data_IF_219132218668
#
_entry.id   IF_219132218668
#
_cell.length_a   1.000
_cell.length_b   1.000
_cell.length_c   1.000
_cell.angle_alpha   90.00
_cell.angle_beta   90.00
_cell.angle_gamma   90.00
#
_symmetry.space_group_name_H-M   'P 1'
#
loop_
_entity.id
_entity.type
_entity.pdbx_description
1 polymer ?
#
# COMPACT_ATOMS: atom_id res chain seq x y z
N UNK A 1 -24.46 -23.43 15.26
CA UNK A 1 -24.70 -22.32 15.22
C UNK A 1 -25.26 -22.45 16.52
N UNK A 2 -25.38 -21.61 17.61
CA UNK A 2 -25.92 -21.29 18.72
C UNK A 2 -27.66 -20.39 18.04
N UNK A 3 -28.75 -20.53 18.63
CA UNK A 3 -29.63 -20.73 18.19
C UNK A 3 -30.25 -19.60 19.27
N UNK A 4 -29.84 -18.04 18.69
CA UNK A 4 -30.46 -17.32 19.58
C UNK A 4 -31.76 -17.16 18.99
N UNK A 5 -32.39 -16.21 20.80
CA UNK A 5 -33.51 -16.44 20.68
C UNK A 5 -33.81 -14.58 20.96
N UNK A 6 -35.13 -13.76 20.70
CA UNK A 6 -35.63 -14.40 19.22
C UNK A 6 -34.67 -13.90 18.12
N UNK A 7 -35.43 -14.71 16.83
CA UNK A 7 -34.49 -14.45 15.57
C UNK A 7 -34.29 -13.26 15.22
N UNK A 8 -35.08 -12.38 15.43
CA UNK A 8 -35.34 -11.16 15.53
C UNK A 8 -33.89 -10.22 16.46
N UNK A 9 -33.32 -10.95 16.88
CA UNK A 9 -32.28 -10.38 18.05
C UNK A 9 -31.17 -9.23 17.62
N UNK A 10 -30.62 -9.36 16.64
CA UNK A 10 -29.73 -8.54 16.26
C UNK A 10 -30.66 -7.00 15.78
N UNK A 11 -31.93 -7.30 14.98
CA UNK A 11 -32.51 -6.29 14.44
C UNK A 11 -33.02 -5.37 15.84
N UNK A 12 -33.88 -6.15 16.99
CA UNK A 12 -34.48 -5.45 18.08
C UNK A 12 -33.76 -4.92 18.95
N UNK A 13 -31.75 -5.03 18.91
CA UNK A 13 -31.03 -4.44 19.55
C UNK A 13 -30.36 -3.48 19.24
N UNK A 14 -30.61 -3.39 17.58
CA UNK A 14 -29.83 -2.61 16.93
C UNK A 14 -28.49 -2.88 16.58
N UNK A 15 -28.28 -4.07 17.02
CA UNK A 15 -26.87 -5.09 17.14
C UNK A 15 -25.61 -4.43 15.77
N UNK A 16 -26.42 -4.12 14.92
CA UNK A 16 -26.14 -4.05 13.41
C UNK A 16 -25.28 -2.55 13.31
N UNK A 17 -25.99 -1.56 14.22
CA UNK A 17 -24.98 -0.58 14.13
C UNK A 17 -24.08 -0.55 15.09
N UNK A 18 -24.10 -1.50 16.47
CA UNK A 18 -22.53 -1.41 17.02
C UNK A 18 -21.08 -2.58 15.76
N UNK A 19 -21.59 -3.19 14.87
CA UNK A 19 -20.48 -4.02 13.73
C UNK A 19 -20.53 -2.70 12.99
N UNK A 20 -21.01 -1.81 12.90
CA UNK A 20 -20.73 -0.64 11.63
C UNK A 20 -19.73 0.17 12.37
N UNK A 21 -20.24 0.40 13.48
CA UNK A 21 -18.96 1.53 14.60
C UNK A 21 -17.61 0.54 14.78
N UNK A 22 -17.69 -0.57 14.95
CA UNK A 22 -16.63 -1.22 14.98
C UNK A 22 -15.79 -1.45 14.03
N UNK A 23 -16.46 -1.28 12.53
CA UNK A 23 -15.63 -1.14 10.72
C UNK A 23 -15.38 -0.20 11.07
N UNK A 24 -15.99 1.02 11.34
CA UNK A 24 -15.47 2.46 11.35
C UNK A 24 -14.23 2.68 12.17
N UNK A 25 -14.04 1.78 12.92
CA UNK A 25 -12.60 1.48 13.52
C UNK A 25 -11.32 1.08 12.93
N UNK A 26 -11.70 -0.10 12.41
CA UNK A 26 -11.08 -0.67 11.71
C UNK A 26 -9.94 -0.11 10.32
N UNK A 27 -8.83 -0.72 10.57
CA UNK A 27 -8.12 -0.06 9.50
C UNK A 27 -7.51 -0.78 8.04
N UNK A 28 -7.94 -2.15 7.99
CA UNK A 28 -8.06 -2.43 6.76
C UNK A 28 -9.13 -3.13 6.25
N UNK A 29 -9.32 -4.18 5.08
CA UNK A 29 -10.70 -4.35 4.66
C UNK A 29 -10.89 -5.90 5.05
N UNK A 30 -9.58 -6.45 5.71
CA UNK A 30 -9.48 -7.99 6.01
C UNK A 30 -9.80 -7.91 7.32
N UNK A 31 -9.88 -6.61 8.28
CA UNK A 31 -9.99 -6.18 9.65
C UNK A 31 -11.77 -6.18 9.99
N UNK A 32 -12.13 -5.56 8.52
CA UNK A 32 -13.80 -5.36 8.69
C UNK A 32 -14.61 -6.96 8.15
N UNK A 33 -13.97 -7.70 7.27
CA UNK A 33 -14.01 -8.94 7.00
C UNK A 33 -14.49 -10.04 8.58
N UNK A 34 -13.23 -9.37 9.48
CA UNK A 34 -13.73 -10.33 11.18
C UNK A 34 -14.95 -9.58 11.67
N UNK A 35 -15.41 -8.51 11.68
CA UNK A 35 -16.46 -8.37 11.98
C UNK A 35 -17.68 -8.71 11.50
N UNK A 36 -17.16 -8.76 10.27
CA UNK A 36 -18.64 -9.16 9.39
C UNK A 36 -19.10 -10.76 9.79
N UNK A 37 -17.60 -11.28 10.24
CA UNK A 37 -17.76 -12.87 10.21
C UNK A 37 -18.30 -12.96 11.79
N UNK A 38 -18.18 -11.96 12.85
CA UNK A 38 -18.45 -12.38 14.21
C UNK A 38 -19.88 -12.63 14.53
N UNK A 39 -20.17 -13.97 15.39
CA UNK A 39 -21.34 -14.00 15.97
C UNK A 39 -21.84 -14.55 16.95
N UNK A 40 -22.26 -14.60 17.64
CA UNK A 40 -22.57 -15.24 19.25
C UNK A 40 -22.32 -15.82 19.21
N UNK A 41 -21.30 -16.41 20.86
CA UNK A 41 -21.04 -17.43 21.34
C UNK A 41 -21.25 -18.09 22.41
N UNK A 42 -21.08 -19.22 22.45
CA UNK A 42 -21.88 -20.07 23.83
C UNK A 42 -20.50 -20.42 24.75
N UNK A 43 -19.47 -20.80 24.27
CA UNK A 43 -18.44 -21.15 25.10
C UNK A 43 -17.67 -20.25 25.68
N UNK A 44 -18.14 -20.46 27.11
CA UNK A 44 -17.30 -19.57 28.32
C UNK A 44 -15.90 -19.33 27.75
N UNK A 45 -14.98 -20.60 27.96
CA UNK A 45 -13.49 -20.49 27.82
C UNK A 45 -12.91 -18.98 26.67
N UNK A 46 -13.61 -19.29 26.03
CA UNK A 46 -13.67 -18.71 24.52
C UNK A 46 -14.08 -17.17 24.37
N UNK A 47 -15.07 -16.85 24.72
CA UNK A 47 -15.85 -16.19 25.16
C UNK A 47 -14.75 -14.93 26.08
N UNK A 48 -14.79 -15.46 27.38
CA UNK A 48 -13.50 -15.29 28.29
C UNK A 48 -12.40 -14.47 27.62
N UNK A 49 -11.37 -15.68 26.84
CA UNK A 49 -10.55 -15.43 26.22
C UNK A 49 -10.48 -14.10 24.97
N UNK A 50 -11.64 -14.11 24.66
CA UNK A 50 -12.01 -13.08 23.57
C UNK A 50 -12.09 -11.85 24.13
N UNK A 51 -12.76 -11.58 25.29
CA UNK A 51 -12.62 -10.52 26.25
C UNK A 51 -11.79 -9.84 26.98
N UNK A 52 -11.03 -10.70 27.20
CA UNK A 52 -9.51 -10.58 27.79
C UNK A 52 -8.76 -9.71 26.97
N UNK A 53 -8.65 -10.39 25.37
CA UNK A 53 -7.61 -9.58 24.64
C UNK A 53 -8.38 -8.43 23.96
N UNK A 54 -9.59 -8.26 23.81
CA UNK A 54 -10.22 -6.60 24.15
C UNK A 54 -9.80 -5.98 24.85
N UNK A 55 -9.88 -6.27 26.24
CA UNK A 55 -9.64 -5.44 27.87
C UNK A 55 -8.30 -5.34 27.98
N UNK A 56 -7.28 -5.88 27.25
CA UNK A 56 -5.93 -5.81 27.46
C UNK A 56 -5.73 -4.73 26.43
N UNK A 57 -6.08 -4.78 25.11
CA UNK A 57 -5.90 -3.66 23.74
C UNK A 57 -6.45 -2.49 24.53
N UNK A 58 -7.56 -2.43 24.65
CA UNK A 58 -8.09 -1.11 25.40
C UNK A 58 -6.76 -0.39 26.73
N UNK A 59 -6.71 -0.82 27.27
CA UNK A 59 -6.07 -0.66 28.15
C UNK A 59 -4.54 -0.10 27.84
N UNK A 60 -3.88 -0.90 26.20
CA UNK A 60 -3.39 -0.83 25.47
C UNK A 60 -3.03 0.72 24.92
N UNK A 61 -4.81 1.18 24.25
CA UNK A 61 -4.66 2.06 23.55
C UNK A 61 -5.02 3.46 24.74
N UNK A 62 -5.37 2.88 26.01
CA UNK A 62 -5.28 4.00 26.89
C UNK A 62 -3.68 4.61 27.73
N UNK A 63 -2.90 4.02 27.66
CA UNK A 63 -1.88 4.20 28.97
C UNK A 63 -0.86 3.71 28.00
N UNK A 64 -0.35 2.78 26.86
CA UNK A 64 0.57 3.14 26.14
C UNK A 64 0.38 3.80 24.32
N UNK A 65 0.98 4.90 24.18
CA UNK A 65 1.46 5.81 23.13
C UNK A 65 2.22 4.46 22.08
N UNK A 66 2.16 4.53 20.82
CA UNK A 66 3.24 4.30 19.73
C UNK A 66 2.81 2.67 19.54
N UNK A 67 1.55 2.15 19.62
CA UNK A 67 0.89 0.47 19.05
C UNK A 67 1.39 1.02 17.47
N UNK A 68 2.35 0.10 16.74
CA UNK A 68 2.10 -0.19 15.01
C UNK A 68 0.92 -0.12 14.73
N UNK A 69 0.58 0.80 14.11
CA UNK A 69 -0.38 0.75 13.11
C UNK A 69 -0.36 1.15 11.30
N UNK A 70 0.69 1.50 11.15
CA UNK A 70 1.04 2.52 10.05
C UNK A 70 0.80 1.16 8.63
N UNK A 71 0.79 0.26 8.52
CA UNK A 71 0.14 -0.57 7.41
C UNK A 71 -0.10 -1.69 7.16
N UNK A 72 -1.56 -1.87 7.76
CA UNK A 72 -2.38 -2.48 7.27
C UNK A 72 -2.98 -2.59 6.20
N UNK A 73 -2.54 -3.19 5.47
CA UNK A 73 -2.61 -3.35 3.63
C UNK A 73 -3.33 -4.28 2.91
N UNK A 74 -4.52 -4.51 2.70
CA UNK A 74 -4.89 -5.80 2.07
C UNK A 74 -4.34 -5.86 1.02
N UNK A 75 -3.33 -7.31 0.83
CA UNK A 75 -2.58 -7.94 -0.23
C UNK A 75 -3.42 -9.10 -0.38
N UNK A 76 -4.64 -9.70 0.08
CA UNK A 76 -4.69 -10.86 -0.24
C UNK A 76 -4.95 -11.18 -2.08
N UNK A 77 -5.48 -10.10 -2.34
CA UNK A 77 -6.15 -10.04 -3.61
C UNK A 77 -4.53 -10.25 -4.79
N UNK A 78 -3.63 -9.54 -4.02
CA UNK A 78 -1.70 -9.43 -4.82
C UNK A 78 -1.70 -11.15 -5.27
N UNK A 79 -1.99 -11.89 -4.02
CA UNK A 79 -1.70 -13.15 -3.87
C UNK A 79 -2.09 -13.99 -4.91
N UNK A 80 -3.68 -13.75 -4.50
CA UNK A 80 -4.36 -14.58 -5.86
C UNK A 80 -4.25 -14.60 -7.21
N UNK A 81 -3.68 -13.23 -7.15
CA UNK A 81 -3.85 -12.69 -8.88
C UNK A 81 -2.65 -13.32 -9.17
N UNK A 82 -1.53 -13.96 -8.47
CA UNK A 82 -0.12 -14.21 -8.56
C UNK A 82 -0.04 -15.26 -8.34
N UNK A 83 -0.58 -16.42 -7.81
CA UNK A 83 -0.61 -17.75 -7.72
C UNK A 83 0.10 -18.30 -9.00
N UNK A 84 -0.61 -18.30 -10.17
CA UNK A 84 -0.03 -19.23 -11.43
C UNK A 84 1.27 -18.96 -12.00
N UNK A 85 2.07 -19.87 -11.94
CA UNK A 85 3.34 -19.29 -12.92
C UNK A 85 2.72 -18.51 -14.51
N UNK A 86 3.91 -17.30 -14.35
CA UNK A 86 4.02 -16.18 -15.38
C UNK A 86 3.41 -15.25 -14.94
N UNK A 87 2.35 -15.24 -13.96
CA UNK A 87 1.76 -13.99 -13.13
C UNK A 87 3.17 -13.10 -12.35
N UNK A 88 2.82 -12.24 -11.97
CA UNK A 88 3.96 -11.62 -11.70
C UNK A 88 3.50 -10.17 -10.42
N UNK A 89 4.06 -9.61 -9.05
CA UNK A 89 3.54 -9.02 -8.67
C UNK A 89 4.22 -7.19 -9.31
N UNK A 90 3.27 -6.78 -9.59
CA UNK A 90 3.76 -4.70 -9.70
C UNK A 90 4.51 -4.41 -8.64
N UNK A 91 5.78 -3.42 -8.74
CA UNK A 91 6.62 -2.60 -7.96
C UNK A 91 5.56 -1.94 -6.82
N UNK A 92 4.59 -1.47 -7.24
CA UNK A 92 3.49 -1.14 -6.17
C UNK A 92 3.52 -2.52 -5.06
N UNK A 93 2.79 -3.60 -5.26
CA UNK A 93 2.52 -4.59 -4.23
C UNK A 93 3.71 -5.18 -4.00
N UNK A 94 4.81 -5.22 -4.41
CA UNK A 94 5.92 -5.88 -4.16
C UNK A 94 5.99 -4.88 -2.88
N UNK A 95 6.02 -3.18 -2.71
CA UNK A 95 6.35 -2.29 -1.85
C UNK A 95 5.41 -2.31 -0.69
N UNK A 96 3.58 -2.88 -0.92
CA UNK A 96 2.98 -2.78 -0.30
C UNK A 96 3.22 -4.12 0.77
N UNK A 97 3.65 -5.50 0.41
CA UNK A 97 4.19 -6.23 1.15
C UNK A 97 5.02 -6.32 1.86
N UNK A 98 6.07 -5.73 1.63
CA UNK A 98 7.11 -5.18 2.95
C UNK A 98 7.14 -4.19 3.50
N UNK A 99 6.08 -3.37 3.89
CA UNK A 99 5.25 -2.12 4.45
C UNK A 99 4.58 -3.30 5.23
N UNK A 100 3.83 -3.81 4.87
CA UNK A 100 2.56 -4.81 5.81
C UNK A 100 3.76 -5.57 6.86
N UNK A 101 4.71 -6.36 5.94
CA UNK A 101 5.28 -7.31 6.70
C UNK A 101 6.60 -6.68 7.69
N UNK A 102 6.63 -5.52 7.50
CA UNK A 102 7.70 -4.33 9.08
C UNK A 102 6.44 -4.20 9.45
N UNK A 103 5.61 -3.98 9.51
CA UNK A 103 4.13 -3.51 10.69
C UNK A 103 3.99 -4.81 11.47
N UNK A 104 3.81 -6.18 10.79
CA UNK A 104 3.62 -7.63 11.59
C UNK A 104 5.20 -7.71 12.36
N UNK A 105 6.36 -7.46 11.76
CA UNK A 105 7.46 -7.80 12.46
C UNK A 105 7.30 -6.24 14.29
N UNK A 106 7.09 -5.24 13.82
CA UNK A 106 7.00 -4.27 14.74
C UNK A 106 5.99 -4.22 15.86
N UNK A 107 4.98 -4.81 15.33
CA UNK A 107 3.86 -5.48 16.68
C UNK A 107 4.63 -6.56 17.29
N UNK A 108 5.18 -7.93 16.69
CA UNK A 108 5.70 -8.63 17.22
C UNK A 108 6.76 -8.03 18.41
N UNK A 109 7.63 -7.00 18.20
CA UNK A 109 8.68 -6.67 18.57
C UNK A 109 7.71 -5.68 19.92
N UNK A 110 6.94 -5.63 19.53
CA UNK A 110 6.22 -4.53 21.22
C UNK A 110 5.75 -5.58 21.96
N UNK A 111 5.11 -6.62 21.84
CA UNK A 111 4.76 -7.19 22.77
C UNK A 111 6.03 -8.09 23.50
N UNK A 112 6.79 -8.54 22.29
CA UNK A 112 8.23 -9.00 22.73
C UNK A 112 8.87 -8.44 23.92
N UNK A 113 8.91 -6.72 23.86
CA UNK A 113 9.27 -6.03 24.83
C UNK A 113 9.15 -5.62 25.80
N UNK A 114 7.66 -5.62 26.07
CA UNK A 114 6.89 -5.57 27.14
C UNK A 114 7.43 -6.50 27.92
N UNK A 115 8.04 -6.06 29.36
CA UNK A 115 8.76 -6.68 30.11
C UNK A 115 7.92 -6.88 31.45
N UNK A 116 7.00 -6.21 31.74
CA UNK A 116 5.73 -6.30 32.75
C UNK A 116 4.87 -7.04 32.86
N UNK A 117 5.05 -7.38 31.27
CA UNK A 117 4.01 -8.44 30.77
C UNK A 117 2.16 -8.05 31.21
N UNK A 118 2.40 -6.56 30.82
CA UNK A 118 0.95 -6.20 31.12
C UNK A 118 -0.38 -7.03 29.96
N UNK A 119 0.39 -7.39 28.72
CA UNK A 119 -0.50 -8.18 27.96
C UNK A 119 -0.36 -9.53 27.77
N UNK A 120 -0.56 -10.62 28.44
CA UNK A 120 -0.11 -11.35 28.16
C UNK A 120 -0.90 -12.72 26.94
N UNK A 121 -2.55 -12.34 27.29
CA UNK A 121 -2.93 -12.69 26.08
C UNK A 121 -2.82 -12.23 24.90
N UNK A 122 -2.35 -10.72 24.50
CA UNK A 122 -2.08 -10.39 23.30
C UNK A 122 -0.68 -11.03 23.18
N UNK A 123 0.45 -10.85 23.63
CA UNK A 123 1.56 -11.64 23.53
C UNK A 123 1.38 -12.79 23.02
N UNK A 124 0.49 -13.90 23.51
CA UNK A 124 0.40 -14.94 22.83
C UNK A 124 0.04 -15.13 21.47
N UNK A 125 -0.88 -14.26 20.72
CA UNK A 125 -1.50 -14.41 19.23
C UNK A 125 0.08 -13.97 18.35
N UNK A 126 1.41 -13.40 19.10
CA UNK A 126 2.43 -13.32 18.69
C UNK A 126 3.24 -14.66 18.02
N UNK A 127 3.05 -15.60 19.67
CA UNK A 127 3.96 -16.59 19.67
C UNK A 127 4.44 -17.60 18.36
N UNK A 128 3.34 -18.09 17.69
CA UNK A 128 3.57 -18.74 16.23
C UNK A 128 3.52 -17.97 15.03
N UNK A 129 3.89 -16.31 15.39
CA UNK A 129 3.75 -15.52 13.90
C UNK A 129 4.93 -15.61 13.60
N UNK A 130 5.65 -16.31 12.13
CA UNK A 130 6.72 -16.20 11.73
C UNK A 130 7.19 -14.89 11.21
N UNK A 131 8.53 -14.53 11.01
CA UNK A 131 8.68 -13.17 10.40
C UNK A 131 9.88 -13.82 9.37
N UNK A 132 9.77 -12.69 8.56
CA UNK A 132 9.77 -13.53 6.64
C UNK A 132 11.52 -12.44 6.96
N UNK A 133 12.63 -12.10 6.74
CA UNK A 133 13.73 -11.66 7.04
C UNK A 133 14.22 -11.40 5.45
N UNK A 134 14.34 -12.46 5.00
CA UNK A 134 14.69 -13.09 3.74
C UNK A 134 13.69 -12.44 2.83
N UNK A 135 12.53 -12.45 2.85
CA UNK A 135 11.60 -12.14 1.93
C UNK A 135 11.63 -10.37 2.21
N UNK A 136 11.80 -10.00 2.63
CA UNK A 136 11.80 -8.35 3.17
C UNK A 136 13.14 -7.94 2.15
N UNK A 137 14.15 -8.60 2.57
CA UNK A 137 15.75 -8.30 2.50
C UNK A 137 15.59 -8.37 0.53
N UNK A 138 14.77 -9.38 0.23
CA UNK A 138 15.02 -10.03 -1.31
C UNK A 138 13.93 -8.83 -1.93
N UNK A 139 12.73 -8.63 -1.61
CA UNK A 139 12.08 -7.38 -2.57
C UNK A 139 13.17 -5.83 -2.09
N UNK A 140 13.58 -5.56 -1.05
CA UNK A 140 14.20 -4.65 -0.93
C UNK A 140 15.79 -4.36 -1.58
N UNK A 141 15.99 -5.74 -2.55
CA UNK A 141 17.22 -5.76 -3.22
C UNK A 141 16.70 -4.79 -4.76
N UNK A 142 15.23 -5.09 -4.67
CA UNK A 142 14.84 -4.96 -6.02
C UNK A 142 14.14 -3.35 -6.27
N UNK A 143 13.47 -3.19 -4.83
CA UNK A 143 12.90 -1.96 -4.92
C UNK A 143 13.25 -1.11 -3.60
N UNK A 144 13.30 0.40 -4.00
CA UNK A 144 13.86 0.78 -2.92
C UNK A 144 12.67 1.72 -2.22
N UNK A 145 13.30 2.61 -1.39
CA UNK A 145 12.03 3.00 -0.03
C UNK A 145 11.00 3.94 -0.80
N UNK A 146 11.08 4.38 -1.95
CA UNK A 146 10.34 4.72 -2.73
C UNK A 146 8.84 4.29 -3.62
N UNK A 147 9.25 2.95 -3.29
CA UNK A 147 8.99 2.51 -4.11
C UNK A 147 8.74 1.76 -5.50
N UNK A 148 10.12 2.16 -6.37
CA UNK A 148 10.69 1.81 -7.55
C UNK A 148 11.38 0.67 -7.69
N UNK A 149 11.50 0.49 -8.98
CA UNK A 149 12.96 -0.81 -9.42
C UNK A 149 14.29 0.38 -9.03
N UNK A 150 14.98 -0.60 -8.34
CA UNK A 150 16.32 0.29 -8.16
C UNK A 150 17.53 -0.14 -9.61
N UNK A 151 17.64 1.06 -9.89
CA UNK A 151 18.69 0.64 -10.97
C UNK A 151 19.76 -0.34 -10.67
N UNK A 152 20.01 -1.17 -9.78
CA UNK A 152 20.79 -2.34 -10.29
C UNK A 152 20.06 -3.63 -9.21
N UNK A 153 18.86 -3.07 -9.19
CA UNK A 153 17.87 -4.34 -9.45
C UNK A 153 18.50 -5.83 -10.20
N UNK A 154 19.27 -5.21 -10.94
CA UNK A 154 20.25 -6.37 -12.20
C UNK A 154 21.25 -5.56 -12.57
N UNK A 155 22.34 -6.30 -13.36
CA UNK A 155 23.40 -6.39 -13.98
C UNK A 155 22.88 -5.40 -15.06
N UNK A 156 22.19 -6.21 -15.90
CA UNK A 156 21.82 -5.44 -17.04
C UNK A 156 20.65 -4.25 -17.08
N UNK A 157 19.42 -4.46 -16.05
CA UNK A 157 18.70 -3.60 -16.12
C UNK A 157 20.04 -1.92 -15.78
N UNK A 158 20.91 -2.07 -15.23
CA UNK A 158 21.76 -1.45 -15.04
C UNK A 158 22.34 -0.66 -16.30
N UNK A 159 22.83 -1.54 -17.02
CA UNK A 159 23.69 -1.25 -18.45
C UNK A 159 22.32 -0.55 -19.26
N UNK A 160 21.57 -0.96 -19.27
CA UNK A 160 20.57 -0.29 -19.89
C UNK A 160 20.06 1.21 -19.48
N UNK A 161 19.64 1.28 -17.94
CA UNK A 161 19.66 3.06 -18.00
C UNK A 161 21.10 3.56 -18.23
N UNK A 162 21.89 3.07 -17.76
CA UNK A 162 23.50 4.19 -18.00
C UNK A 162 23.11 3.84 -20.00
N UNK A 163 22.96 2.95 -20.71
CA UNK A 163 23.44 3.67 -21.56
C UNK A 163 22.45 4.42 -21.96
N UNK A 164 20.85 4.66 -21.22
CA UNK A 164 19.78 5.05 -21.71
C UNK A 164 20.10 6.57 -21.79
N UNK A 165 20.54 7.05 -20.31
CA UNK A 165 21.07 8.16 -20.43
C UNK A 165 22.82 9.11 -20.79
N UNK A 166 23.25 8.18 -21.07
CA UNK A 166 24.41 8.86 -22.37
C UNK A 166 23.72 8.62 -23.25
N UNK A 167 22.67 8.22 -24.13
CA UNK A 167 21.70 8.65 -25.19
C UNK A 167 21.35 9.44 -25.86
N UNK A 168 20.91 9.58 -24.34
CA UNK A 168 19.57 11.47 -24.17
C UNK A 168 20.52 12.28 -24.26
N UNK A 169 21.64 12.36 -23.46
CA UNK A 169 22.53 13.13 -23.24
C UNK A 169 23.22 13.79 -24.61
N UNK A 170 23.77 12.49 -25.57
CA UNK A 170 24.26 12.65 -26.70
C UNK A 170 23.09 13.08 -27.90
N UNK A 171 21.83 13.15 -27.26
CA UNK A 171 21.01 13.65 -28.38
C UNK A 171 21.33 15.05 -28.07
N UNK A 172 21.45 16.05 -26.84
CA UNK A 172 21.52 16.95 -26.70
C UNK A 172 23.03 17.82 -27.26
N UNK A 173 23.43 16.69 -26.99
CA UNK A 173 25.10 17.57 -27.55
C UNK A 173 25.17 17.47 -29.04
N UNK A 174 24.17 16.37 -29.97
CA UNK A 174 24.25 16.31 -31.35
C UNK A 174 23.78 17.60 -32.18
N UNK A 175 22.14 18.12 -31.27
CA UNK A 175 21.70 19.19 -31.93
C UNK A 175 21.99 20.25 -31.77
N UNK A 176 22.75 20.51 -30.63
CA UNK A 176 23.73 21.59 -30.48
C UNK A 176 24.77 21.65 -31.09
N UNK A 177 25.34 20.85 -31.65
CA UNK A 177 26.71 20.72 -32.88
C UNK A 177 26.01 20.49 -34.02
N UNK A 178 25.01 20.33 -34.07
CA UNK A 178 24.56 20.94 -35.76
C UNK A 178 23.72 22.12 -36.15
N UNK A 179 22.93 22.80 -34.66
CA UNK A 179 22.51 24.05 -34.86
C UNK A 179 23.90 24.55 -34.95
N UNK A 180 25.07 25.01 -34.21
CA UNK A 180 26.40 25.94 -34.55
C UNK A 180 26.34 25.77 -35.66
N UNK A 181 27.17 24.52 -36.22
CA UNK A 181 27.60 23.76 -37.53
C UNK A 181 26.66 24.72 -38.61
N UNK A 182 24.87 24.64 -38.46
CA UNK A 182 24.46 25.36 -39.67
C UNK A 182 24.53 26.72 -39.18
N UNK A 183 24.41 27.40 -38.23
CA UNK A 183 25.04 28.90 -38.05
C UNK A 183 26.20 29.02 -38.87
N UNK A 184 27.07 28.50 -38.49
CA UNK A 184 28.49 28.58 -39.28
C UNK A 184 28.36 28.49 -40.81
N UNK A 185 27.70 27.64 -40.80
CA UNK A 185 26.96 27.59 -42.57
C UNK A 185 26.00 28.88 -43.42
N UNK A 186 25.62 29.91 -42.60
CA UNK A 186 24.51 30.93 -43.04
C UNK A 186 23.03 29.74 -43.41
N UNK A 187 22.95 28.78 -42.88
CA UNK A 187 21.51 27.81 -43.22
C UNK A 187 20.78 28.86 -42.13
N UNK A 188 21.35 28.59 -40.90
CA UNK A 188 20.17 28.98 -39.40
C UNK A 188 20.92 30.23 -39.01
N UNK A 189 19.89 31.56 -39.03
CA UNK A 189 19.86 32.37 -38.16
C UNK A 189 21.00 32.56 -36.56
N UNK A 190 21.45 33.46 -36.48
CA UNK A 190 22.56 32.94 -35.18
C UNK A 190 21.91 33.25 -34.11
N UNK A 191 20.34 33.42 -34.05
CA UNK A 191 19.17 33.52 -32.85
C UNK A 191 18.35 32.50 -32.68
N UNK A 192 18.82 31.44 -33.93
CA UNK A 192 17.81 30.30 -33.80
C UNK A 192 18.06 29.14 -32.73
N UNK A 193 17.07 28.99 -31.74
CA UNK A 193 16.86 28.26 -30.85
C UNK A 193 16.04 27.11 -30.98
N UNK A 194 16.55 26.07 -30.37
CA UNK A 194 15.95 24.83 -30.61
C UNK A 194 14.44 24.83 -30.20
N UNK A 195 13.45 24.34 -30.78
CA UNK A 195 11.66 24.50 -30.60
C UNK A 195 11.99 22.93 -30.33
N UNK A 196 10.95 22.60 -28.55
CA UNK A 196 10.48 21.58 -28.28
C UNK A 196 9.09 21.50 -29.06
N UNK A 197 8.74 20.35 -29.89
CA UNK A 197 7.34 19.96 -30.25
C UNK A 197 7.39 18.82 -30.29
N UNK A 198 5.75 17.99 -29.70
CA UNK A 198 5.31 16.77 -29.45
C UNK A 198 6.43 15.81 -28.72
N UNK A 199 7.43 16.57 -28.02
CA UNK A 199 8.33 15.89 -27.33
C UNK A 199 10.03 15.46 -28.01
N UNK A 200 9.68 16.55 -29.30
CA UNK A 200 10.74 15.92 -30.07
C UNK A 200 11.81 17.53 -30.48
N UNK A 201 13.00 17.58 -30.42
CA UNK A 201 14.05 18.65 -30.39
C UNK A 201 13.97 19.03 -32.22
N UNK A 202 13.90 20.37 -32.07
CA UNK A 202 13.39 20.35 -34.28
C UNK A 202 14.17 22.07 -34.13
N UNK A 203 15.02 22.17 -35.31
CA UNK A 203 15.45 23.20 -35.67
C UNK A 203 14.74 23.77 -36.86
N UNK A 204 14.33 25.39 -36.27
CA UNK A 204 13.63 26.01 -37.01
C UNK A 204 14.48 26.77 -38.21
N UNK A 205 14.26 26.84 -39.07
CA UNK A 205 14.94 26.85 -40.79
C UNK A 205 13.90 27.38 -41.28
N UNK A 206 14.65 28.63 -42.00
CA UNK A 206 13.95 29.08 -43.65
C UNK A 206 13.10 28.65 -44.36
N UNK A 207 12.43 28.27 -44.93
CA UNK A 207 11.20 26.88 -45.89
C UNK A 207 12.38 27.19 -46.99
N UNK A 208 12.95 28.04 -47.89
CA UNK A 208 13.60 27.49 -48.83
C UNK A 208 15.05 26.88 -48.36
N UNK A 209 15.77 26.89 -47.11
CA UNK A 209 16.32 26.51 -46.67
C UNK A 209 16.21 24.92 -46.54
N UNK A 210 15.39 24.24 -46.24
CA UNK A 210 14.63 23.30 -45.45
C UNK A 210 15.50 22.16 -46.01
N UNK A 211 16.03 21.80 -47.10
CA UNK A 211 16.11 20.78 -47.86
C UNK A 211 17.63 20.40 -47.66
N UNK A 212 18.18 21.49 -46.90
CA UNK A 212 19.85 21.41 -46.83
C UNK A 212 20.30 20.74 -45.96
N UNK A 213 19.21 20.32 -44.90
CA UNK A 213 19.84 20.05 -43.47
C UNK A 213 18.87 18.80 -43.86
N UNK A 214 19.87 17.54 -43.97
CA UNK A 214 19.54 16.43 -43.69
C UNK A 214 18.00 15.81 -42.41
N UNK A 215 16.99 15.63 -42.65
CA UNK A 215 16.34 15.21 -41.37
C UNK A 215 14.63 15.07 -41.96
N UNK A 216 13.99 14.95 -41.20
CA UNK A 216 12.62 14.61 -41.36
C UNK A 216 11.74 16.33 -41.04
N UNK A 217 11.02 16.63 -41.83
CA UNK A 217 10.39 17.71 -41.93
C UNK A 217 8.47 17.64 -40.86
N UNK A 218 8.27 17.95 -40.06
CA UNK A 218 7.59 17.87 -38.77
C UNK A 218 6.36 18.84 -39.40
N UNK A 219 6.50 19.59 -40.03
CA UNK A 219 5.68 21.21 -40.21
C UNK A 219 6.50 22.14 -40.41
N UNK A 220 5.43 23.25 -40.89
CA UNK A 220 5.80 24.56 -41.33
C UNK A 220 5.02 25.63 -40.18
N UNK A 221 5.64 26.73 -39.98
CA UNK A 221 4.80 28.32 -39.35
C UNK A 221 3.59 28.12 -40.09
N UNK A 222 2.82 28.68 -39.77
CA UNK A 222 1.51 29.61 -40.19
C UNK A 222 1.43 30.24 -41.07
N UNK A 223 2.66 31.22 -41.56
CA UNK A 223 3.24 31.76 -42.31
C UNK A 223 3.57 31.32 -43.72
N UNK A 224 4.21 29.89 -43.37
CA UNK A 224 5.06 29.33 -44.50
C UNK A 224 6.22 29.70 -43.93
N UNK A 225 6.44 30.19 -43.95
CA UNK A 225 8.18 30.94 -43.99
C UNK A 225 9.65 29.93 -43.00
N UNK A 226 8.94 29.52 -42.14
CA UNK A 226 9.87 28.74 -41.13
C UNK A 226 9.14 27.02 -41.37
N UNK A 227 10.51 25.88 -41.43
CA UNK A 227 10.07 24.85 -41.39
C UNK A 227 11.03 24.13 -40.08
N UNK A 228 10.37 22.85 -39.73
CA UNK A 228 11.07 22.82 -38.20
C UNK A 228 11.33 21.39 -38.59
N UNK A 229 12.65 20.65 -38.45
CA UNK A 229 13.36 19.72 -38.66
C UNK A 229 13.86 18.96 -37.87
N UNK A 230 13.51 17.69 -37.64
CA UNK A 230 14.76 17.32 -36.58
C UNK A 230 15.62 16.21 -37.73
N UNK A 231 17.02 16.29 -37.04
CA UNK A 231 18.23 16.06 -37.98
C UNK A 231 18.07 14.64 -37.99
N UNK A 232 18.69 14.09 -38.94
CA UNK A 232 18.78 12.24 -39.16
C UNK A 232 19.43 12.08 -38.23
N UNK A 233 20.60 12.29 -37.32
CA UNK A 233 21.63 11.66 -36.55
C UNK A 233 20.44 11.82 -35.10
N UNK A 234 19.69 12.68 -35.15
CA UNK A 234 19.12 12.70 -34.18
C UNK A 234 17.49 11.60 -33.85
N UNK A 235 17.19 11.61 -35.30
CA UNK A 235 16.03 11.16 -35.17
C UNK A 235 16.74 9.72 -34.65
N UNK A 236 17.87 9.03 -35.54
CA UNK A 236 18.50 7.51 -34.95
C UNK A 236 18.79 7.66 -33.41
N UNK A 237 19.14 8.66 -33.15
CA UNK A 237 19.55 8.48 -31.36
C UNK A 237 17.78 8.45 -30.98
N UNK A 238 16.71 9.03 -30.98
CA UNK A 238 15.71 8.96 -31.02
C UNK A 238 15.39 7.54 -31.24
N UNK A 239 15.54 6.77 -31.91
CA UNK A 239 15.36 4.91 -32.51
C UNK A 239 15.99 4.14 -31.35
N UNK A 240 16.99 4.58 -31.35
CA UNK A 240 17.94 3.97 -30.06
C UNK A 240 17.18 4.06 -29.05
N UNK A 241 17.59 5.49 -28.28
CA UNK A 241 16.22 5.44 -27.00
C UNK A 241 15.34 4.60 -26.98
N UNK A 242 14.95 4.75 -27.67
CA UNK A 242 13.34 3.98 -27.54
C UNK A 242 13.52 2.31 -27.61
N UNK A 243 14.41 1.92 -28.37
CA UNK A 243 14.47 0.33 -28.39
C UNK A 243 15.61 0.03 -26.86
N UNK A 244 16.17 1.11 -25.99
CA UNK A 244 16.64 1.06 -25.03
C UNK A 244 15.43 1.23 -23.56
N UNK A 245 14.40 1.95 -24.06
CA UNK A 245 12.86 2.21 -23.05
C UNK A 245 12.08 0.85 -23.33
N UNK A 246 12.12 0.17 -24.79
CA UNK A 246 11.53 -1.10 -24.73
C UNK A 246 12.10 -1.78 -23.43
N UNK A 247 13.36 -2.03 -24.11
CA UNK A 247 14.45 -3.48 -23.09
C UNK A 247 14.35 -3.25 -21.72
N UNK A 248 14.30 -1.89 -21.31
CA UNK A 248 14.19 -1.73 -19.54
C UNK A 248 12.63 -2.27 -19.41
N UNK A 249 11.60 -1.96 -19.77
CA UNK A 249 9.92 -2.70 -19.51
C UNK A 249 10.49 -4.54 -19.74
N UNK A 250 11.18 -4.87 -20.79
CA UNK A 250 10.77 -6.32 -20.71
C UNK A 250 11.77 -6.75 -19.01
N UNK A 251 13.11 -5.87 -18.79
CA UNK A 251 14.63 -6.35 -18.48
C UNK A 251 13.66 -6.22 -16.88
N UNK A 252 12.83 -5.29 -16.58
CA UNK A 252 11.92 -5.10 -15.21
C UNK A 252 10.82 -5.59 -15.02
N UNK A 253 10.02 -6.35 -16.12
CA UNK A 253 9.37 -7.73 -16.15
C UNK A 253 9.60 -8.93 -15.96
N UNK A 254 10.89 -8.93 -16.54
CA UNK A 254 11.83 -10.08 -16.09
C UNK A 254 12.07 -10.20 -14.69
N UNK A 255 12.58 -9.56 -13.84
CA UNK A 255 12.95 -9.10 -12.87
C UNK A 255 11.39 -9.23 -11.83
N UNK A 256 10.73 -8.82 -11.88
CA UNK A 256 9.83 -8.50 -11.28
C UNK A 256 8.95 -10.35 -11.49
N UNK A 257 9.00 -11.02 -12.39
CA UNK A 257 8.90 -12.44 -12.70
C UNK A 257 9.27 -13.41 -11.90
N UNK A 258 10.88 -13.12 -11.63
CA UNK A 258 11.48 -13.87 -10.89
C UNK A 258 11.45 -13.62 -9.54
N UNK A 259 11.56 -12.55 -8.85
CA UNK A 259 11.26 -12.24 -7.27
C UNK A 259 10.06 -12.83 -6.85
N UNK A 260 8.87 -12.80 -7.71
CA UNK A 260 7.37 -12.85 -7.60
C UNK A 260 8.17 -15.41 -7.49
N UNK A 261 8.24 -15.66 -8.38
CA UNK A 261 8.63 -16.73 -8.34
C UNK A 261 9.63 -17.07 -7.33
N UNK A 262 10.51 -16.55 -6.82
CA UNK A 262 11.01 -16.79 -5.44
C UNK A 262 10.09 -16.54 -4.27
N UNK A 263 8.80 -15.93 -4.29
CA UNK A 263 8.31 -15.91 -2.89
C UNK A 263 6.92 -16.93 -3.03
N UNK A 264 6.53 -17.15 -4.31
CA UNK A 264 5.97 -18.11 -4.33
C UNK A 264 5.70 -19.36 -3.07
N UNK A 265 6.87 -19.85 -3.05
CA UNK A 265 6.91 -21.35 -1.69
C UNK A 265 6.38 -20.47 -0.44
N UNK A 266 6.29 -18.91 -0.25
CA UNK A 266 6.46 -18.63 0.72
C UNK A 266 4.80 -18.17 1.06
N UNK A 267 4.13 -18.28 -0.09
CA UNK A 267 2.67 -17.31 0.01
C UNK A 267 1.58 -17.88 0.72
N UNK A 268 1.42 -19.00 1.30
CA UNK A 268 0.69 -19.96 2.33
C UNK A 268 1.25 -18.62 3.56
N UNK A 269 2.68 -19.05 4.31
CA UNK A 269 2.94 -18.60 5.21
C UNK A 269 2.89 -17.28 5.46
N UNK A 270 2.96 -16.37 4.11
CA UNK A 270 2.63 -14.94 4.68
C UNK A 270 1.21 -14.76 4.64
N UNK A 271 0.47 -15.52 4.09
CA UNK A 271 -0.88 -15.25 4.66
C UNK A 271 -1.53 -15.59 5.74
N UNK A 272 -0.93 -16.17 6.63
CA UNK A 272 -0.97 -16.12 7.86
C UNK A 272 -0.50 -15.50 8.73
N UNK A 273 0.74 -14.16 8.15
CA UNK A 273 0.75 -13.12 8.58
C UNK A 273 -0.17 -11.78 8.43
N UNK A 274 -0.71 -12.22 7.45
CA UNK A 274 -2.14 -10.45 7.02
C UNK A 274 -3.24 -11.27 7.92
N UNK A 275 -3.32 -12.51 7.89
CA UNK A 275 -4.72 -13.53 9.38
C UNK A 275 -4.15 -12.61 10.65
N UNK A 276 -3.43 -12.59 10.69
CA UNK A 276 -2.75 -12.11 12.24
C UNK A 276 -2.88 -10.71 12.39
N UNK A 277 -2.75 -9.69 11.32
CA UNK A 277 -3.05 -8.77 10.95
C UNK A 277 -4.86 -8.30 11.21
N UNK A 278 -4.80 -9.11 10.26
CA UNK A 278 -6.41 -8.19 10.47
C UNK A 278 -7.35 -8.89 12.12
N UNK A 279 -6.47 -10.06 12.51
CA UNK A 279 -7.31 -10.61 14.00
C UNK A 279 -6.58 -9.56 15.02
N UNK A 280 -5.71 -8.47 15.13
CA UNK A 280 -5.14 -7.33 15.64
C UNK A 280 -6.18 -6.36 15.29
N UNK A 281 -6.11 -6.13 14.08
CA UNK A 281 -7.41 -5.15 13.49
C UNK A 281 -8.35 -5.12 14.14
N UNK A 282 -8.79 -6.45 14.02
CA UNK A 282 -10.50 -6.58 14.95
C UNK A 282 -10.32 -6.43 16.31
N UNK A 283 -9.56 -6.53 16.70
CA UNK A 283 -9.13 -6.82 18.65
C UNK A 283 -9.24 -5.38 19.11
N UNK A 284 -8.48 -4.70 17.96
CA UNK A 284 -8.28 -3.20 18.42
C UNK A 284 -9.20 -2.50 18.09
N UNK A 285 -10.04 -2.67 16.86
CA UNK A 285 -10.85 -2.09 16.82
C UNK A 285 -12.14 -1.91 17.82
N UNK A 286 -13.01 -3.33 18.40
CA UNK A 286 -13.75 -3.12 19.32
C UNK A 286 -12.85 -2.91 20.87
N UNK A 287 -11.61 -2.67 20.74
CA UNK A 287 -11.35 -1.92 22.17
C UNK A 287 -11.59 -0.19 21.89
N UNK A 288 -11.41 0.29 20.95
CA UNK A 288 -11.18 1.39 20.58
C UNK A 288 -12.96 2.15 20.98
N UNK A 289 -13.55 1.01 19.87
CA UNK A 289 -15.33 1.02 20.82
C UNK A 289 -15.66 0.90 22.27
N UNK A 290 -15.04 0.29 23.25
CA UNK A 290 -14.71 0.17 24.65
C UNK A 290 -14.64 1.21 24.85
N UNK A 291 -13.02 1.90 24.51
CA UNK A 291 -13.18 3.13 25.04
C UNK A 291 -14.02 4.67 24.95
N UNK A 292 -14.54 4.21 23.75
CA UNK A 292 -15.43 5.35 23.04
C UNK A 292 -16.86 5.41 24.07
N UNK A 293 -17.25 4.04 24.23
CA UNK A 293 -18.39 3.39 25.46
C UNK A 293 -18.49 3.70 26.53
N UNK A 294 -17.03 4.06 26.75
CA UNK A 294 -16.48 3.51 28.19
C UNK A 294 -16.64 1.69 28.74
N UNK A 295 -16.96 1.01 28.03
CA UNK A 295 -17.27 -0.12 28.57
C UNK A 295 -16.41 -0.57 29.14
N UNK A 296 -17.00 -1.58 30.33
CA UNK A 296 -16.01 -2.10 30.73
C UNK A 296 -16.12 -3.60 30.94
N UNK A 297 -14.54 -4.76 30.60
CA UNK A 297 -15.25 -6.10 30.84
C UNK A 297 -15.82 -6.63 32.01
N UNK A 298 -17.12 -7.62 31.71
CA UNK A 298 -17.82 -7.93 32.19
C UNK A 298 -17.16 -8.87 33.57
N UNK A 299 -17.66 -9.58 34.53
CA UNK A 299 -16.93 -10.43 35.44
C UNK A 299 -17.92 -11.57 34.78
N UNK A 300 -17.88 -12.75 34.21
CA UNK A 300 -18.05 -13.48 33.99
C UNK A 300 -18.42 -14.72 34.55
N UNK A 301 -19.00 -15.57 34.82
CA UNK A 301 -19.36 -16.86 35.59
C UNK A 301 -19.90 -17.81 34.54
N UNK A 302 -19.69 -19.09 34.95
CA UNK A 302 -20.07 -20.50 34.46
C UNK A 302 -21.69 -20.83 34.26
N UNK A 303 -22.10 -19.82 34.94
CA UNK A 303 -24.11 -20.34 35.77
C UNK A 303 -24.50 -19.25 35.10
N UNK A 304 -26.05 -19.47 35.00
CA UNK A 304 -27.05 -18.81 34.71
C UNK A 304 -27.34 -17.75 35.38
N UNK A 305 -26.82 -16.91 35.50
CA UNK A 305 -26.68 -15.34 35.97
C UNK A 305 -26.48 -14.08 35.26
N UNK A 306 -27.27 -13.16 35.84
CA UNK A 306 -27.09 -11.54 34.77
C UNK A 306 -27.46 -11.28 35.77
N UNK A 307 -26.21 -9.68 36.25
CA UNK A 307 -26.68 -9.04 36.69
C UNK A 307 -25.70 -7.46 36.23
N UNK A 308 -26.71 -6.71 35.73
CA UNK A 308 -26.11 -5.32 35.01
C UNK A 308 -26.17 -4.05 36.56
N UNK A 309 -24.93 -3.49 36.75
CA UNK A 309 -25.20 -2.44 37.09
C UNK A 309 -24.38 -1.15 36.39
N UNK A 310 -25.58 0.26 36.71
CA UNK A 310 -25.44 1.19 36.22
C UNK A 310 -24.96 0.95 34.73
N UNK A 311 -26.06 0.16 33.86
CA UNK A 311 -26.13 -0.36 32.31
C UNK A 311 -26.56 1.18 31.73
N UNK A 312 -25.57 0.91 30.83
CA UNK A 312 -26.54 2.54 29.38
C UNK A 312 -25.92 1.72 28.62
N UNK A 313 -27.33 2.21 27.40
CA UNK A 313 -27.42 1.87 26.13
C UNK A 313 -26.46 2.33 25.33
N UNK A 314 -25.14 1.78 24.47
CA UNK A 314 -24.01 2.70 23.95
C UNK A 314 -24.25 3.12 23.22
N UNK A 315 -25.30 3.55 22.07
CA UNK A 315 -25.43 4.19 20.97
C UNK A 315 -26.21 5.11 21.84
N UNK A 316 -27.01 5.32 22.57
CA UNK A 316 -27.52 6.57 23.15
C UNK A 316 -26.39 7.33 24.31
N UNK A 317 -25.66 6.57 24.63
CA UNK A 317 -24.29 7.02 25.47
C UNK A 317 -23.47 7.97 24.55
N UNK A 318 -23.16 7.04 22.98
CA UNK A 318 -22.26 7.71 22.05
C UNK A 318 -23.17 9.22 21.55
N UNK A 319 -24.25 8.86 21.16
CA UNK A 319 -24.89 10.33 21.01
C UNK A 319 -25.00 11.22 21.55
N UNK A 320 -25.20 11.04 23.08
CA UNK A 320 -25.42 12.00 24.30
C UNK A 320 -23.62 12.68 24.79
N UNK A 321 -22.93 12.24 24.59
CA UNK A 321 -21.53 12.22 24.65
C UNK A 321 -20.87 13.71 24.70
N UNK A 322 -21.59 13.73 23.57
CA UNK A 322 -21.22 15.75 22.86
C UNK A 322 -22.22 16.99 23.17
N UNK A 323 -23.58 16.51 23.57
CA UNK A 323 -24.95 17.32 23.49
C UNK A 323 -25.27 17.84 24.71
N UNK A 324 -23.71 17.10 26.11
CA UNK A 324 -24.12 17.75 27.83
C UNK A 324 -25.59 16.89 28.43
N UNK A 325 -26.12 16.17 27.03
CA UNK A 325 -27.58 14.79 27.66
C UNK A 325 -26.57 13.67 28.65
N UNK A 326 -27.25 13.31 29.80
CA UNK A 326 -27.03 12.24 30.30
C UNK A 326 -27.84 10.97 29.53
N UNK A 327 -27.04 9.72 29.56
CA UNK A 327 -27.74 8.77 29.52
C UNK A 327 -28.53 7.93 31.23
N UNK A 328 -29.37 8.06 31.19
CA UNK A 328 -30.17 7.78 32.97
C UNK A 328 -29.04 6.27 32.84
N UNK A 329 -28.48 5.58 33.63
CA UNK A 329 -28.11 3.84 33.77
C UNK A 329 -29.47 3.43 34.52
N UNK A 330 -29.85 2.10 34.22
CA UNK A 330 -30.13 1.14 34.60
C UNK A 330 -29.90 -0.11 35.32
N UNK A 331 -30.54 -0.62 36.12
CA UNK A 331 -29.89 -1.79 37.01
C UNK A 331 -30.50 -2.91 36.70
N UNK A 332 -30.15 -4.73 36.41
CA UNK A 332 -31.13 -5.69 35.99
C UNK A 332 -30.57 -6.73 36.77
N UNK A 333 -31.14 -7.93 37.28
CA UNK A 333 -30.50 -8.90 38.25
C UNK A 333 -31.58 -9.73 37.83
#
# INVERSE_FOLDING_TARGET
MSKIYPKDFEQKTEFVKIRELIKGHCLSNSGKAKVDEMTFLTDYDLIKNLLTLTSEFKHLVIFKDNFPTGHFIDTQSYFERTKNIGTFFTEKELFDIVRSLNTVKAIINFFKNDEENNYPTLKLLTKDIQIFPFVIQRINSVIDKYGEIKNNASSELSKIKNNLSKKQSSVSQTIHRIIKSQISAGIVENDTEITVRDNKLLIPVESKNKRKIKGIIYGESATGKTSYIEPIEVVTLNNEIKELEFAELREIRRILSEITDELRPYFDDLLLSYDFMATIDFIRAKALLARDTEAVKPKLTDKNELEFLHAKHPLLFLAYKNTGKEVIPSDIK
#
